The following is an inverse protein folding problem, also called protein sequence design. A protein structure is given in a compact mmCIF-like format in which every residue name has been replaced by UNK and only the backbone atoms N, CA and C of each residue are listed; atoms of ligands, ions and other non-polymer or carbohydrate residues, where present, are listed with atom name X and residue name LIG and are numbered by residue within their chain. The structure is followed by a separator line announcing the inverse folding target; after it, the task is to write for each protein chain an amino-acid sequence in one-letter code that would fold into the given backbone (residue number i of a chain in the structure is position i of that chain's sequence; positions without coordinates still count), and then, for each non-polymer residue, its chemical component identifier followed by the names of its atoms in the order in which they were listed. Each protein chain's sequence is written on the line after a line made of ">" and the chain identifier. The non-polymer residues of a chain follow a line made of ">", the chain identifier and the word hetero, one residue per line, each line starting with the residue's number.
data_IF_676145716703
#
_entry.id   IF_676145716703
#
_cell.length_a   1.000
_cell.length_b   1.000
_cell.length_c   1.000
_cell.angle_alpha   90.00
_cell.angle_beta   90.00
_cell.angle_gamma   90.00
#
_symmetry.space_group_name_H-M   'P 1'
#
loop_
_entity.id
_entity.type
_entity.pdbx_description
1 polymer ?
#
# COMPACT_ATOMS: atom_id res chain seq x y z
N UNK A 1 -25.12 -46.05 26.16
CA UNK A 1 -25.40 -44.69 26.02
C UNK A 1 -24.04 -43.90 26.54
N UNK A 2 -23.08 -43.82 25.38
CA UNK A 2 -21.67 -43.21 25.79
C UNK A 2 -21.79 -42.23 25.24
N UNK A 3 -21.47 -41.10 26.26
CA UNK A 3 -21.38 -39.54 26.02
C UNK A 3 -19.98 -39.13 25.18
N UNK A 4 -19.74 -38.71 24.31
CA UNK A 4 -18.98 -38.25 23.39
C UNK A 4 -18.42 -36.85 24.04
N UNK A 5 -17.17 -36.49 24.49
CA UNK A 5 -16.58 -35.72 25.30
C UNK A 5 -17.02 -34.36 24.19
N UNK A 6 -17.30 -33.08 24.11
CA UNK A 6 -17.41 -31.86 23.47
C UNK A 6 -16.18 -31.56 22.86
N UNK A 7 -16.07 -31.05 21.84
CA UNK A 7 -14.71 -30.32 21.58
C UNK A 7 -14.16 -29.17 22.08
N UNK A 8 -13.59 -29.14 22.27
CA UNK A 8 -12.54 -27.95 22.98
C UNK A 8 -12.10 -26.96 22.32
N UNK A 9 -13.25 -26.06 22.07
CA UNK A 9 -13.19 -24.24 20.93
C UNK A 9 -12.52 -23.51 21.81
N UNK A 10 -11.06 -23.71 21.27
CA UNK A 10 -10.40 -22.37 22.03
C UNK A 10 -10.58 -21.51 20.84
N UNK A 11 -11.11 -20.35 21.63
CA UNK A 11 -11.33 -19.14 20.85
C UNK A 11 -10.48 -18.60 19.93
N UNK A 12 -10.70 -18.85 18.37
CA UNK A 12 -9.34 -17.94 17.27
C UNK A 12 -9.36 -16.83 17.68
N UNK A 13 -8.28 -16.12 18.06
CA UNK A 13 -8.31 -14.72 18.04
C UNK A 13 -8.35 -13.87 16.92
N UNK A 14 -9.46 -13.40 16.06
CA UNK A 14 -9.81 -12.89 15.03
C UNK A 14 -8.11 -11.80 14.37
N UNK A 15 -7.44 -11.70 13.78
CA UNK A 15 -6.87 -10.96 13.39
C UNK A 15 -7.55 -9.38 13.13
N UNK A 16 -7.14 -8.62 13.51
CA UNK A 16 -7.37 -6.99 14.30
C UNK A 16 -7.56 -6.32 12.46
N UNK A 17 -6.96 -7.01 11.81
CA UNK A 17 -6.59 -6.26 10.07
C UNK A 17 -7.05 -8.09 9.22
N UNK A 18 -7.23 -7.58 8.01
CA UNK A 18 -7.53 -8.85 6.93
C UNK A 18 -6.15 -8.87 6.80
N UNK A 19 -5.67 -10.18 5.92
CA UNK A 19 -4.80 -10.29 5.29
C UNK A 19 -3.85 -9.38 4.54
N UNK A 20 -4.98 -8.61 3.76
CA UNK A 20 -4.25 -7.52 3.38
C UNK A 20 -3.37 -6.42 4.13
N UNK A 21 -4.89 -5.80 4.98
CA UNK A 21 -4.31 -5.11 5.87
C UNK A 21 -2.63 -5.50 6.38
N UNK A 22 -2.50 -6.44 6.86
CA UNK A 22 -1.14 -7.13 7.68
C UNK A 22 0.15 -6.81 6.50
N UNK A 23 -0.16 -7.24 5.23
CA UNK A 23 0.56 -7.45 4.37
C UNK A 23 1.04 -5.85 3.80
N UNK A 24 -0.32 -5.20 4.06
CA UNK A 24 0.12 -3.38 3.94
C UNK A 24 1.09 -2.63 5.19
N UNK A 25 0.87 -3.03 5.95
CA UNK A 25 0.97 -2.60 7.31
C UNK A 25 2.78 -2.95 7.20
N UNK A 26 3.01 -4.05 6.93
CA UNK A 26 4.72 -4.85 6.93
C UNK A 26 5.40 -3.97 5.74
N UNK A 27 4.99 -3.86 4.53
CA UNK A 27 5.34 -3.32 3.29
C UNK A 27 5.28 -1.42 4.08
N UNK A 28 4.19 -0.98 4.96
CA UNK A 28 4.99 0.44 5.16
C UNK A 28 6.07 0.61 5.65
N UNK A 29 5.93 -0.42 6.99
CA UNK A 29 7.06 -0.38 7.93
C UNK A 29 8.44 -0.58 7.02
N UNK A 30 8.64 -1.97 6.13
CA UNK A 30 9.58 -1.93 4.86
C UNK A 30 10.25 -0.55 4.27
N UNK A 31 9.00 0.30 4.00
CA UNK A 31 9.46 1.58 3.51
C UNK A 31 10.10 2.48 4.67
N UNK A 32 9.00 2.21 5.10
CA UNK A 32 9.84 3.50 6.61
C UNK A 32 10.72 3.37 6.93
N UNK A 33 11.76 2.07 7.25
CA UNK A 33 12.37 1.76 7.82
C UNK A 33 14.04 2.58 6.57
N UNK A 34 13.62 2.57 4.88
CA UNK A 34 14.36 3.26 4.57
C UNK A 34 14.58 5.19 4.87
N UNK A 35 13.97 5.57 5.46
CA UNK A 35 13.75 7.09 5.89
C UNK A 35 12.89 8.00 4.52
N UNK A 36 12.90 9.06 4.81
CA UNK A 36 12.34 9.96 3.72
C UNK A 36 12.50 10.23 2.59
N UNK A 37 12.22 10.75 1.87
CA UNK A 37 12.97 11.57 0.45
C UNK A 37 12.87 10.35 -0.75
N UNK A 38 11.94 9.84 -0.37
CA UNK A 38 12.05 8.24 -1.57
C UNK A 38 11.32 8.67 -2.80
N UNK A 39 12.33 8.10 -3.74
CA UNK A 39 11.30 8.02 -5.06
C UNK A 39 10.27 6.97 -4.91
N UNK A 40 9.15 7.10 -5.78
CA UNK A 40 7.58 6.17 -5.62
C UNK A 40 7.77 4.66 -5.72
N UNK A 41 7.68 3.84 -5.16
CA UNK A 41 8.17 2.20 -4.89
C UNK A 41 6.92 1.44 -4.85
N UNK A 42 7.07 0.11 -5.90
CA UNK A 42 5.98 -0.47 -6.51
C UNK A 42 6.28 -1.97 -5.88
N UNK A 43 5.18 -2.59 -5.46
CA UNK A 43 5.27 -3.77 -4.75
C UNK A 43 4.03 -4.60 -5.62
N UNK A 44 4.18 -5.96 -6.19
CA UNK A 44 3.10 -7.23 -6.62
C UNK A 44 2.77 -7.52 -5.30
N UNK A 45 1.79 -8.38 -5.39
CA UNK A 45 1.05 -8.47 -4.13
C UNK A 45 0.58 -10.18 -4.44
N UNK A 46 1.51 -11.43 -3.85
CA UNK A 46 0.61 -12.62 -4.33
C UNK A 46 0.97 -13.08 -3.01
N UNK A 47 -0.21 -13.95 -2.90
CA UNK A 47 -0.46 -14.98 -2.38
C UNK A 47 0.64 -15.96 -1.90
N UNK A 48 1.25 -16.23 -0.49
CA UNK A 48 2.28 -17.34 -0.11
C UNK A 48 2.22 -18.70 -0.75
N UNK A 49 0.98 -18.78 -0.91
CA UNK A 49 0.69 -20.53 -1.67
C UNK A 49 1.34 -20.01 -3.22
N UNK A 50 0.33 -19.41 -3.65
CA UNK A 50 0.73 -19.07 -5.50
C UNK A 50 2.33 -18.70 -5.62
N UNK A 51 2.99 -17.85 -4.65
CA UNK A 51 4.39 -17.88 -5.10
C UNK A 51 5.59 -18.92 -4.61
N UNK A 52 4.81 -20.19 -3.45
CA UNK A 52 5.34 -21.00 -3.17
C UNK A 52 5.17 -22.49 -4.57
N UNK A 53 4.22 -22.26 -5.00
CA UNK A 53 3.68 -23.06 -6.11
C UNK A 53 4.60 -22.89 -7.34
N UNK A 54 4.61 -21.17 -7.85
CA UNK A 54 5.64 -20.67 -8.58
C UNK A 54 7.50 -20.56 -8.33
N UNK A 55 7.58 -20.65 -7.22
CA UNK A 55 9.23 -20.61 -6.94
C UNK A 55 9.25 -21.40 -5.79
N UNK A 56 9.57 -22.67 -5.85
CA UNK A 56 9.38 -23.35 -4.76
C UNK A 56 10.73 -23.49 -3.87
N UNK A 57 12.13 -22.70 -4.37
CA UNK A 57 13.36 -22.33 -3.81
C UNK A 57 12.82 -21.40 -2.45
N UNK A 58 11.64 -20.43 -2.28
CA UNK A 58 11.35 -19.84 -1.35
C UNK A 58 10.71 -20.82 -0.48
N UNK A 59 10.50 -21.85 -0.15
CA UNK A 59 10.09 -22.77 0.69
C UNK A 59 10.54 -22.47 2.15
N UNK A 60 11.82 -22.78 2.04
CA UNK A 60 12.86 -22.01 3.53
C UNK A 60 12.61 -21.00 4.29
N UNK A 61 11.82 -20.17 3.41
CA UNK A 61 11.75 -18.71 4.14
C UNK A 61 10.01 -18.59 4.59
N UNK A 62 9.31 -19.17 3.79
CA UNK A 62 7.96 -19.01 3.35
C UNK A 62 7.17 -20.36 4.15
N UNK A 63 7.62 -21.42 4.19
CA UNK A 63 7.19 -22.79 4.51
C UNK A 63 6.32 -22.74 5.82
N UNK A 64 6.74 -21.97 6.90
CA UNK A 64 5.89 -22.00 7.99
C UNK A 64 4.40 -20.75 8.07
N UNK A 65 4.69 -19.90 6.88
CA UNK A 65 3.91 -18.37 6.64
C UNK A 65 2.49 -19.16 6.37
N UNK A 66 1.29 -18.54 6.41
CA UNK A 66 0.43 -19.25 6.30
C UNK A 66 -0.09 -18.87 4.59
N UNK A 67 -0.17 -20.04 4.64
CA UNK A 67 -0.51 -19.65 2.64
C UNK A 67 -1.20 -19.02 1.77
N UNK A 68 -2.49 -18.44 2.67
CA UNK A 68 -3.79 -17.34 2.38
C UNK A 68 -3.23 -16.49 2.72
N UNK A 69 -2.46 -16.05 3.62
CA UNK A 69 -1.31 -14.61 3.45
C UNK A 69 -0.74 -14.02 2.22
N UNK A 70 -1.01 -12.93 2.39
CA UNK A 70 0.03 -12.20 1.11
C UNK A 70 1.59 -12.11 1.46
N UNK A 71 2.33 -11.59 0.66
CA UNK A 71 3.88 -11.39 0.43
C UNK A 71 3.58 -10.36 -0.61
N UNK A 72 4.77 -9.21 -0.31
CA UNK A 72 4.61 -8.63 -1.78
C UNK A 72 6.50 -8.41 -2.09
N UNK A 73 6.39 -8.05 -3.25
CA UNK A 73 7.54 -8.17 -3.86
C UNK A 73 7.69 -6.99 -4.57
N UNK A 74 9.25 -6.33 -4.40
CA UNK A 74 9.40 -5.12 -4.76
C UNK A 74 9.83 -5.22 -6.38
N UNK A 75 9.30 -3.94 -6.99
CA UNK A 75 9.78 -3.85 -8.52
C UNK A 75 10.98 -2.85 -8.76
N UNK A 76 11.83 -3.51 -9.38
CA UNK A 76 12.65 -2.47 -9.76
C UNK A 76 12.37 -1.84 -11.03
N UNK A 77 12.94 -1.06 -11.45
CA UNK A 77 12.76 0.02 -12.61
C UNK A 77 11.81 0.88 -12.72
N UNK A 78 10.97 1.23 -11.83
CA UNK A 78 9.79 2.44 -11.96
C UNK A 78 10.54 3.52 -12.90
N UNK A 79 9.68 3.50 -13.93
CA UNK A 79 9.94 5.01 -15.03
C UNK A 79 10.58 6.07 -13.77
N UNK A 80 11.24 7.18 -14.18
CA UNK A 80 11.69 8.34 -13.97
C UNK A 80 10.55 9.08 -14.52
N UNK A 81 8.99 9.33 -14.15
CA UNK A 81 8.14 10.09 -15.20
C UNK A 81 8.01 11.17 -13.99
N UNK A 82 7.37 11.90 -15.18
CA UNK A 82 7.02 13.80 -14.22
C UNK A 82 6.13 13.02 -13.41
N UNK A 83 5.43 12.19 -13.70
CA UNK A 83 3.97 11.81 -12.67
C UNK A 83 3.67 10.77 -12.33
N UNK A 84 2.54 10.75 -11.24
CA UNK A 84 2.39 9.30 -10.94
C UNK A 84 1.09 8.52 -11.81
N UNK A 85 0.78 9.59 -12.28
CA UNK A 85 -0.62 9.31 -13.37
C UNK A 85 -0.14 8.67 -14.88
N UNK A 86 1.25 8.98 -15.08
CA UNK A 86 1.62 8.51 -16.18
C UNK A 86 2.50 7.02 -16.08
N UNK A 87 3.26 7.34 -14.78
CA UNK A 87 3.30 5.98 -14.22
C UNK A 87 2.20 4.55 -14.58
N UNK A 88 1.71 4.85 -13.77
CA UNK A 88 0.44 3.84 -13.40
C UNK A 88 -0.18 3.44 -15.11
N UNK A 89 -0.64 4.69 -16.25
CA UNK A 89 -0.81 3.72 -17.35
C UNK A 89 0.39 3.02 -17.80
N UNK A 90 1.69 3.28 -17.46
CA UNK A 90 2.10 2.01 -18.32
C UNK A 90 2.62 0.67 -17.29
N UNK A 91 1.86 0.64 -16.55
CA UNK A 91 1.94 -0.70 -15.39
C UNK A 91 0.69 -2.05 -16.50
N UNK A 92 1.21 -2.73 -16.54
CA UNK A 92 0.27 -4.18 -16.65
C UNK A 92 0.88 -5.29 -15.59
N UNK A 93 0.01 -6.04 -15.69
CA UNK A 93 0.43 -7.20 -14.57
C UNK A 93 0.01 -8.37 -14.91
N UNK A 94 0.90 -8.97 -14.65
CA UNK A 94 0.32 -10.85 -15.18
C UNK A 94 -0.68 -11.44 -14.48
N UNK A 95 -1.51 -12.38 -14.76
CA UNK A 95 -2.69 -12.88 -14.02
C UNK A 95 -2.45 -13.13 -12.87
N UNK A 96 -1.11 -13.71 -12.18
CA UNK A 96 -0.35 -14.47 -11.29
C UNK A 96 -0.23 -13.44 -9.80
N UNK A 97 -0.32 -12.29 -10.29
CA UNK A 97 0.04 -11.28 -9.35
C UNK A 97 -1.67 -10.59 -8.56
N UNK A 98 -1.73 -11.32 -7.82
CA UNK A 98 -2.98 -11.33 -6.97
C UNK A 98 -3.30 -9.56 -7.01
N UNK A 99 -2.44 -8.73 -6.21
CA UNK A 99 -2.65 -7.28 -6.62
C UNK A 99 -1.19 -6.30 -6.49
N UNK A 100 -1.04 -5.55 -5.65
CA UNK A 100 -0.61 -4.14 -6.26
C UNK A 100 -0.42 -3.69 -5.17
N UNK A 101 1.05 -3.17 -4.23
CA UNK A 101 0.77 -1.93 -3.26
C UNK A 101 2.08 -0.73 -4.08
N UNK A 102 1.46 0.45 -3.73
CA UNK A 102 2.32 1.48 -4.13
C UNK A 102 2.42 2.74 -3.20
N UNK A 103 3.72 2.55 -2.48
CA UNK A 103 4.58 4.09 -1.28
C UNK A 103 4.93 5.12 -2.59
N UNK A 104 4.05 6.23 -1.78
CA UNK A 104 4.98 7.36 -2.47
C UNK A 104 4.70 8.64 -1.18
N UNK A 105 5.76 9.75 -1.50
CA UNK A 105 5.62 10.50 -0.47
C UNK A 105 4.67 12.26 -1.69
N UNK A 106 4.02 12.65 -0.49
CA UNK A 106 3.36 14.12 -1.09
C UNK A 106 3.65 14.94 -0.23
N UNK A 107 3.06 16.10 -0.96
CA UNK A 107 2.77 17.27 -0.08
C UNK A 107 1.19 17.47 0.08
N UNK A 108 0.64 17.40 1.55
CA UNK A 108 -0.54 18.15 1.73
C UNK A 108 -0.82 19.20 2.75
N UNK A 109 -1.46 20.31 1.76
CA UNK A 109 -2.34 21.65 2.38
C UNK A 109 -3.65 21.62 3.01
N UNK A 110 -3.92 22.63 3.94
CA UNK A 110 -5.48 22.72 4.23
C UNK A 110 -6.30 22.48 3.40
N UNK A 111 -7.37 22.51 3.23
CA UNK A 111 -8.48 23.35 1.90
C UNK A 111 -8.55 24.81 1.83
N UNK A 112 -8.45 25.44 2.97
CA UNK A 112 -8.13 26.88 3.17
C UNK A 112 -6.94 27.43 2.74
N UNK A 113 -5.62 27.01 2.06
CA UNK A 113 -4.44 27.06 1.59
C UNK A 113 -4.68 27.12 -0.25
N UNK A 114 -5.52 26.47 -0.58
CA UNK A 114 -6.12 25.94 -1.68
C UNK A 114 -6.99 27.47 -2.52
N UNK A 115 -7.58 28.18 -1.62
CA UNK A 115 -8.66 29.25 -2.21
C UNK A 115 -7.73 30.44 -2.48
N UNK A 116 -6.27 30.48 -2.14
CA UNK A 116 -5.47 31.94 -2.67
C UNK A 116 -4.59 31.62 -3.84
N UNK A 117 -4.55 30.26 -4.29
CA UNK A 117 -3.88 29.69 -5.42
C UNK A 117 -3.51 30.90 -6.44
N UNK A 118 -2.27 31.04 -7.09
CA UNK A 118 -2.41 31.67 -8.30
C UNK A 118 -2.65 31.18 -9.43
N UNK A 119 -3.68 31.58 -10.44
CA UNK A 119 -4.11 30.49 -12.10
C UNK A 119 -3.35 29.97 -12.73
N UNK A 120 -1.82 30.27 -12.52
CA UNK A 120 -0.60 29.81 -13.07
C UNK A 120 -0.32 28.17 -12.61
N UNK A 121 -0.76 27.28 -13.26
CA UNK A 121 -0.01 26.09 -12.57
C UNK A 121 1.38 25.60 -11.33
N UNK A 122 1.93 26.15 -12.37
CA UNK A 122 3.29 26.25 -11.96
C UNK A 122 3.77 27.30 -10.60
N UNK A 123 3.11 28.50 -10.51
CA UNK A 123 3.05 29.51 -9.25
C UNK A 123 2.32 28.69 -8.50
N UNK A 124 1.36 28.25 -8.54
CA UNK A 124 0.24 27.45 -7.28
C UNK A 124 1.27 26.48 -7.34
N UNK A 125 2.23 25.17 -7.47
CA UNK A 125 2.91 24.21 -6.92
C UNK A 125 3.85 24.76 -5.99
N UNK A 126 4.30 25.74 -6.59
CA UNK A 126 5.41 26.60 -5.54
C UNK A 126 4.79 27.06 -4.58
N UNK A 127 3.50 27.92 -4.51
CA UNK A 127 2.75 28.39 -3.50
C UNK A 127 2.83 27.49 -2.33
N UNK A 128 1.56 26.30 -2.73
CA UNK A 128 1.30 25.16 -1.98
C UNK A 128 3.05 24.29 -1.81
N UNK A 129 4.08 23.93 -2.08
CA UNK A 129 5.24 24.01 -1.56
C UNK A 129 5.83 24.65 -0.61
N UNK A 130 5.46 26.24 -0.59
CA UNK A 130 6.27 27.12 0.29
C UNK A 130 5.13 27.61 1.37
N UNK A 131 3.85 26.75 1.48
CA UNK A 131 2.86 26.99 2.37
C UNK A 131 3.22 26.77 3.73
N UNK A 132 3.06 27.28 5.35
CA UNK A 132 3.50 27.11 6.38
C UNK A 132 2.98 25.89 6.66
N UNK A 133 1.65 25.79 6.49
CA UNK A 133 1.11 24.65 6.98
C UNK A 133 0.81 23.20 6.31
N UNK A 134 1.89 23.11 5.24
CA UNK A 134 2.14 21.82 4.40
C UNK A 134 2.58 20.93 5.29
N UNK A 135 2.29 19.68 4.88
CA UNK A 135 2.42 18.75 5.73
C UNK A 135 3.24 17.41 4.87
N UNK A 136 3.98 16.96 4.92
CA UNK A 136 4.70 15.57 4.07
C UNK A 136 4.16 14.50 4.78
N UNK A 137 3.24 13.73 3.96
CA UNK A 137 2.79 12.44 4.11
C UNK A 137 3.28 11.45 3.06
N UNK A 138 3.51 10.48 3.85
CA UNK A 138 3.85 9.09 3.00
C UNK A 138 2.59 8.05 2.78
N UNK A 139 2.46 8.14 1.56
CA UNK A 139 1.25 7.24 1.73
C UNK A 139 1.44 6.03 1.03
N UNK A 140 1.04 4.73 1.66
CA UNK A 140 1.00 3.14 0.65
C UNK A 140 -0.56 2.80 0.33
N UNK A 141 -0.57 2.59 -1.02
CA UNK A 141 -2.08 1.73 -1.43
C UNK A 141 -2.01 0.43 -1.81
N UNK A 142 -2.43 -0.04 -0.97
CA UNK A 142 -2.97 -1.28 -2.13
C UNK A 142 -4.09 -1.96 -2.22
N UNK A 143 -4.02 -2.57 -3.42
CA UNK A 143 -5.51 -3.21 -4.14
C UNK A 143 -5.38 -4.43 -4.76
N UNK A 144 -6.59 -5.58 -4.71
CA UNK A 144 -6.21 -6.31 -4.88
C UNK A 144 -7.29 -6.55 -5.97
N UNK A 145 -7.01 -7.53 -7.24
CA UNK A 145 -7.84 -8.04 -8.29
C UNK A 145 -8.89 -8.45 -7.43
N UNK A 146 -9.45 -8.93 -6.57
CA UNK A 146 -10.72 -9.16 -5.76
C UNK A 146 -11.45 -7.83 -5.36
N UNK A 147 -10.82 -6.78 -5.57
CA UNK A 147 -11.41 -5.23 -5.32
C UNK A 147 -11.34 -4.52 -4.12
N UNK A 148 -10.69 -5.80 -3.21
CA UNK A 148 -9.97 -5.17 -1.95
C UNK A 148 -8.76 -4.27 -2.31
N UNK A 149 -9.14 -3.25 -1.15
CA UNK A 149 -8.37 -1.98 -1.04
C UNK A 149 -8.24 -1.50 0.22
N UNK A 150 -6.50 -1.60 0.50
CA UNK A 150 -6.33 -0.44 1.64
C UNK A 150 -5.73 1.12 1.76
N UNK A 151 -5.79 1.95 2.00
CA UNK A 151 -4.74 2.33 2.10
C UNK A 151 -4.05 3.17 3.93
N UNK A 152 -2.75 3.35 3.98
CA UNK A 152 -1.84 4.26 4.61
C UNK A 152 -1.54 5.12 4.60
N UNK A 153 -1.56 6.05 5.58
CA UNK A 153 -0.88 7.12 5.93
C UNK A 153 -0.19 7.65 6.69
N UNK A 154 1.01 7.62 6.75
CA UNK A 154 2.04 8.63 8.22
C UNK A 154 2.49 9.95 7.62
N UNK A 155 2.28 10.77 8.96
CA UNK A 155 3.10 11.99 8.40
C UNK A 155 4.50 11.99 9.23
N UNK A 156 5.18 12.68 8.16
CA UNK A 156 6.75 13.11 8.56
C UNK A 156 6.55 14.00 10.18
N UNK A 157 5.69 14.61 10.56
CA UNK A 157 6.12 15.09 11.81
C UNK A 157 5.25 14.07 13.10
N UNK A 158 4.67 12.84 12.98
CA UNK A 158 4.74 11.97 13.44
C UNK A 158 4.74 10.47 12.98
N UNK A 159 5.93 10.56 12.71
CA UNK A 159 6.65 9.41 12.25
C UNK A 159 7.29 8.06 13.31
N UNK A 160 6.03 7.58 13.23
CA UNK A 160 6.68 6.24 14.32
C UNK A 160 4.97 5.08 14.12
N UNK A 161 5.45 3.84 13.89
CA UNK A 161 4.51 2.84 13.71
C UNK A 161 3.37 2.82 14.19
N UNK A 162 3.01 3.29 15.25
CA UNK A 162 1.73 3.46 16.25
C UNK A 162 1.14 4.85 15.14
N UNK A 163 1.62 5.73 14.57
CA UNK A 163 1.15 6.80 14.28
C UNK A 163 0.71 6.56 12.68
N UNK A 164 -0.03 5.17 11.98
CA UNK A 164 0.10 5.22 10.92
C UNK A 164 -1.93 5.44 10.75
N UNK A 165 -2.24 5.90 10.00
CA UNK A 165 -3.71 6.13 9.91
C UNK A 165 -3.74 5.35 8.50
N UNK A 166 -5.21 4.04 8.64
CA UNK A 166 -5.92 3.19 7.94
C UNK A 166 -6.49 3.41 7.69
N UNK A 167 -7.43 2.96 6.46
CA UNK A 167 -8.27 3.46 5.56
C UNK A 167 -8.63 3.16 4.25
N UNK A 168 -9.61 2.82 3.88
CA UNK A 168 -9.99 2.51 2.16
C UNK A 168 -10.63 4.37 1.60
N UNK A 169 -11.19 5.38 2.31
CA UNK A 169 -11.08 6.22 1.47
C UNK A 169 -10.23 7.64 1.54
N UNK A 170 -8.85 7.53 1.95
CA UNK A 170 -8.01 8.40 2.20
C UNK A 170 -7.11 8.91 1.01
N UNK A 171 -7.15 7.93 -0.12
CA UNK A 171 -6.89 8.32 -1.63
C UNK A 171 -7.81 7.38 -2.64
N UNK A 172 -8.99 7.91 -2.38
CA UNK A 172 -9.79 7.27 -3.46
C UNK A 172 -9.38 7.08 -5.23
N UNK A 173 -8.60 8.43 -5.68
CA UNK A 173 -8.81 8.50 -6.72
C UNK A 173 -7.54 7.77 -7.40
N UNK A 174 -6.53 7.32 -6.40
CA UNK A 174 -5.04 6.79 -6.44
C UNK A 174 -5.68 5.10 -6.48
N UNK A 175 -6.31 5.03 -5.47
CA UNK A 175 -7.06 3.60 -5.30
C UNK A 175 -7.27 2.95 -6.76
N UNK A 176 -8.33 4.21 -7.63
CA UNK A 176 -8.89 4.03 -8.51
C UNK A 176 -7.98 3.53 -9.49
N UNK A 177 -7.31 4.23 -9.65
CA UNK A 177 -5.96 4.58 -10.61
C UNK A 177 -5.57 3.12 -10.77
N UNK A 178 -4.62 3.07 -9.54
CA UNK A 178 -4.02 1.41 -9.19
C UNK A 178 -4.56 0.27 -9.46
N UNK A 179 -5.84 0.18 -8.98
CA UNK A 179 -6.70 -1.06 -9.55
C UNK A 179 -6.86 -0.78 -10.69
N UNK A 180 -6.94 0.01 -11.77
CA UNK A 180 -6.90 -0.08 -13.42
C UNK A 180 -5.88 -0.61 -13.98
N UNK A 181 -4.46 -0.82 -13.16
CA UNK A 181 -3.18 -1.45 -13.80
C UNK A 181 -3.19 -2.92 -13.78
N UNK A 182 -4.23 -3.06 -12.66
CA UNK A 182 -4.46 -4.64 -12.67
C UNK A 182 -5.32 -5.10 -13.64
N UNK A 183 -6.42 -3.99 -14.48
CA UNK A 183 -7.80 -4.88 -15.32
C UNK A 183 -7.64 -4.88 -16.86
N UNK A 184 -6.54 -4.81 -17.35
CA UNK A 184 -5.69 -4.27 -18.78
C UNK A 184 -6.23 -5.98 -19.63
#
# INVERSE_FOLDING_TARGET
>A
MVAMPERDQTPSVRPLLSPLGECAVETERHVAAAGWDQAPRLFAIATNAGLLEREPALAAQLGAADPAAYSTIEQDGVPHTSSIESLLRQLAWPPEVDGVALALERIVVPPEAERDLPDNPTEAAEALAAHPDRSDVRLLVAVLRSGESICLLRQRAHDSDDKVAIGNDIAPGLVHALSTTLHD
#
